data_IF_690617904643
#
_entry.id   IF_690617904643
#
_cell.length_a   1.000
_cell.length_b   1.000
_cell.length_c   1.000
_cell.angle_alpha   90.00
_cell.angle_beta   90.00
_cell.angle_gamma   90.00
#
_symmetry.space_group_name_H-M   'P 1'
#
loop_
_entity.id
_entity.type
_entity.pdbx_description
1 polymer ?
#
# COMPACT_ATOMS: atom_id res chain seq x y z
N UNK A 1 18.54 6.90 1.30
CA UNK A 1 18.38 6.65 2.77
C UNK A 1 18.17 7.99 3.58
N UNK A 2 19.08 8.95 2.96
CA UNK A 2 18.59 10.56 3.88
C UNK A 2 17.61 11.71 2.65
N UNK A 3 17.46 10.94 1.44
CA UNK A 3 16.27 12.00 1.11
C UNK A 3 14.74 11.30 1.52
N UNK A 4 15.00 9.91 1.69
CA UNK A 4 13.11 9.65 2.23
C UNK A 4 12.59 10.13 3.68
N UNK A 5 13.87 10.14 4.62
CA UNK A 5 13.72 10.65 5.71
C UNK A 5 13.48 12.11 6.21
N UNK A 6 13.55 13.29 4.79
CA UNK A 6 13.82 14.51 5.22
C UNK A 6 12.37 14.51 4.71
N UNK A 7 11.94 13.85 3.29
CA UNK A 7 11.01 14.39 2.43
C UNK A 7 9.94 13.30 3.67
N UNK A 8 9.56 12.38 4.36
CA UNK A 8 8.96 12.04 5.13
C UNK A 8 8.47 12.95 6.13
N UNK A 9 9.35 13.81 6.97
CA UNK A 9 9.26 14.87 7.94
C UNK A 9 8.23 15.75 7.05
N UNK A 10 8.13 15.97 6.09
CA UNK A 10 7.59 17.38 5.11
C UNK A 10 6.09 16.88 4.67
N UNK A 11 6.38 15.29 3.72
CA UNK A 11 5.49 15.23 3.34
C UNK A 11 4.32 13.42 3.17
N UNK A 12 4.79 12.89 4.62
CA UNK A 12 4.35 11.64 4.92
C UNK A 12 2.75 11.73 4.83
N UNK A 13 1.70 13.02 5.42
CA UNK A 13 0.57 12.82 5.10
C UNK A 13 0.09 13.09 3.84
N UNK A 14 0.69 13.92 3.05
CA UNK A 14 0.49 13.74 1.93
C UNK A 14 0.53 12.81 1.09
N UNK A 15 1.59 11.81 1.02
CA UNK A 15 1.66 10.48 0.49
C UNK A 15 0.41 9.28 1.31
N UNK A 16 0.61 9.52 2.06
CA UNK A 16 -0.92 8.62 2.59
C UNK A 16 -2.01 8.97 2.42
N UNK A 17 -2.53 9.95 2.21
CA UNK A 17 -3.47 10.58 1.58
C UNK A 17 -3.40 10.46 -0.33
N UNK A 18 -2.30 10.24 -0.93
CA UNK A 18 -2.70 9.73 -2.04
C UNK A 18 -2.24 8.46 -2.71
N UNK A 19 -2.24 7.71 -1.04
CA UNK A 19 -2.09 5.99 -1.30
C UNK A 19 -0.70 6.33 -2.12
N UNK A 20 0.10 6.68 -2.01
CA UNK A 20 1.76 6.51 -2.36
C UNK A 20 2.56 6.04 -1.44
N UNK A 21 2.21 5.90 -0.16
CA UNK A 21 3.36 6.31 0.90
C UNK A 21 4.07 5.05 1.16
N UNK A 22 3.18 3.89 1.13
CA UNK A 22 4.36 2.77 0.83
C UNK A 22 5.36 2.63 0.03
N UNK A 23 4.84 2.81 -1.22
CA UNK A 23 5.66 2.59 -2.83
C UNK A 23 6.63 3.40 -2.31
N UNK A 24 6.57 4.76 -1.45
CA UNK A 24 7.70 5.78 -1.62
C UNK A 24 8.63 4.71 -0.41
N UNK A 25 7.99 4.56 0.32
CA UNK A 25 9.15 3.76 1.59
C UNK A 25 9.58 2.58 0.90
N UNK A 26 8.89 1.52 0.16
CA UNK A 26 9.76 0.28 -0.27
C UNK A 26 10.71 1.00 -1.86
N UNK A 27 10.78 1.75 -2.02
CA UNK A 27 11.79 2.49 -3.59
C UNK A 27 13.28 2.61 -2.47
N UNK A 28 13.05 2.51 -1.11
CA UNK A 28 14.61 2.56 -0.81
C UNK A 28 15.10 1.38 -0.68
N UNK A 29 14.00 0.29 -0.46
CA UNK A 29 14.56 -1.20 -0.81
C UNK A 29 16.06 -1.72 -1.46
N UNK A 30 16.75 -1.68 -1.25
CA UNK A 30 17.98 -2.25 -2.37
C UNK A 30 17.84 -4.02 -2.85
N UNK A 31 16.59 -4.07 -3.69
CA UNK A 31 16.41 -5.23 -4.34
C UNK A 31 18.32 -5.73 -4.97
N UNK A 32 18.67 -6.23 -4.60
CA UNK A 32 19.96 -7.18 -4.50
C UNK A 32 19.53 -8.52 -5.73
N UNK A 33 19.82 -7.34 -6.75
CA UNK A 33 19.79 -8.57 -7.95
C UNK A 33 20.99 -9.46 -8.15
N UNK A 34 20.73 -10.77 -8.12
CA UNK A 34 21.63 -11.87 -8.55
C UNK A 34 21.83 -12.33 -10.20
N UNK A 35 22.91 -11.40 -10.72
CA UNK A 35 22.92 -11.35 -12.36
C UNK A 35 22.94 -12.81 -12.35
N UNK A 36 23.98 -13.69 -12.41
CA UNK A 36 23.47 -15.09 -12.27
C UNK A 36 22.18 -15.98 -12.38
N UNK A 37 21.42 -15.89 -11.25
CA UNK A 37 20.39 -16.09 -11.32
C UNK A 37 18.99 -15.57 -12.21
N UNK A 38 19.45 -14.55 -12.18
CA UNK A 38 18.11 -13.80 -13.23
C UNK A 38 19.05 -14.45 -15.16
N UNK A 39 20.26 -14.47 -15.32
CA UNK A 39 20.78 -15.30 -16.40
C UNK A 39 20.13 -16.44 -16.62
N UNK A 40 20.59 -17.40 -15.59
CA UNK A 40 19.88 -19.06 -15.75
C UNK A 40 18.12 -18.70 -15.54
N UNK A 41 17.31 -18.15 -15.26
CA UNK A 41 16.24 -17.90 -15.17
C UNK A 41 15.87 -17.61 -16.52
N UNK A 42 16.31 -16.51 -17.34
CA UNK A 42 16.20 -16.07 -18.72
C UNK A 42 16.55 -16.78 -19.78
N UNK A 43 17.77 -18.33 -19.38
CA UNK A 43 18.14 -19.10 -20.38
C UNK A 43 16.57 -20.27 -20.18
N UNK A 44 16.08 -20.61 -19.27
CA UNK A 44 14.45 -21.39 -19.38
C UNK A 44 13.63 -20.74 -20.02
N UNK A 45 13.48 -19.31 -20.41
CA UNK A 45 12.80 -18.80 -21.49
C UNK A 45 12.16 -19.30 -22.37
N UNK A 46 11.25 -19.67 -22.89
CA UNK A 46 10.52 -20.18 -24.07
C UNK A 46 9.97 -18.94 -24.52
N UNK A 47 9.94 -18.76 -25.81
CA UNK A 47 9.12 -17.78 -26.29
C UNK A 47 7.78 -17.61 -26.73
N UNK A 48 8.05 -19.41 -27.24
CA UNK A 48 6.95 -19.77 -27.84
C UNK A 48 5.47 -19.98 -27.20
N UNK A 49 5.52 -20.83 -26.14
CA UNK A 49 4.62 -20.75 -24.45
C UNK A 49 4.66 -19.44 -23.57
N UNK A 50 5.45 -18.63 -23.79
CA UNK A 50 5.92 -17.56 -22.88
C UNK A 50 6.06 -18.18 -21.40
N UNK A 51 6.39 -19.27 -21.03
CA UNK A 51 7.14 -19.88 -20.23
C UNK A 51 8.10 -20.07 -19.98
N UNK A 52 8.52 -20.25 -18.76
CA UNK A 52 9.75 -20.76 -18.10
C UNK A 52 9.66 -22.41 -18.14
N UNK A 53 10.79 -22.92 -18.99
CA UNK A 53 10.77 -24.40 -18.92
C UNK A 53 11.80 -24.95 -17.98
N UNK A 54 11.69 -26.08 -17.03
CA UNK A 54 12.55 -26.48 -16.22
C UNK A 54 12.45 -27.90 -16.32
N UNK A 55 13.30 -28.79 -16.14
CA UNK A 55 13.49 -30.38 -16.28
C UNK A 55 12.38 -31.31 -15.64
N UNK A 56 11.90 -30.07 -14.34
CA UNK A 56 11.18 -30.68 -13.44
C UNK A 56 9.44 -30.14 -13.78
N UNK A 57 9.54 -29.17 -14.52
CA UNK A 57 7.75 -28.20 -14.75
C UNK A 57 7.83 -27.01 -15.64
N UNK A 58 6.75 -26.34 -15.77
CA UNK A 58 6.62 -25.43 -16.54
C UNK A 58 5.87 -24.17 -15.62
N UNK A 59 6.37 -22.97 -15.51
CA UNK A 59 6.11 -21.95 -15.00
C UNK A 59 5.71 -20.61 -15.45
N UNK A 60 4.35 -20.03 -15.69
CA UNK A 60 4.24 -19.17 -16.52
C UNK A 60 3.63 -17.70 -15.37
N UNK A 61 4.25 -16.88 -15.68
CA UNK A 61 3.82 -14.94 -15.23
C UNK A 61 2.34 -14.88 -16.18
N UNK A 62 1.19 -14.73 -15.20
CA UNK A 62 0.33 -14.58 -15.82
C UNK A 62 0.12 -13.20 -15.14
N UNK A 63 -1.20 -12.24 -15.88
CA UNK A 63 -1.53 -11.48 -15.41
C UNK A 63 -2.19 -10.62 -14.19
N UNK A 64 -2.53 -12.06 -13.47
CA UNK A 64 -3.51 -12.14 -12.13
C UNK A 64 -2.36 -12.00 -11.34
N UNK A 65 -1.02 -12.56 -11.63
CA UNK A 65 0.25 -12.81 -10.65
C UNK A 65 0.61 -11.27 -10.59
N UNK A 66 0.53 -10.67 -11.49
CA UNK A 66 0.96 -9.43 -11.27
C UNK A 66 0.17 -8.33 -10.39
N UNK A 67 -1.10 -8.74 -11.36
CA UNK A 67 -2.48 -7.63 -10.22
C UNK A 67 -2.10 -8.17 -8.68
N UNK A 68 -1.84 -9.35 -8.15
CA UNK A 68 -1.63 -9.81 -6.39
C UNK A 68 -0.50 -8.56 -5.72
N UNK A 69 0.77 -7.74 -6.39
CA UNK A 69 1.49 -7.32 -6.36
C UNK A 69 1.49 -5.98 -7.16
N UNK A 70 0.30 -5.47 -6.93
CA UNK A 70 0.16 -4.07 -7.02
C UNK A 70 -0.21 -3.68 -8.95
N UNK A 71 0.57 -3.78 -9.56
CA UNK A 71 0.58 -3.97 -10.73
C UNK A 71 -0.46 -3.68 -11.53
N UNK A 72 -0.79 -2.45 -12.54
CA UNK A 72 -1.93 -2.31 -13.57
C UNK A 72 -1.69 -2.68 -14.17
N UNK A 73 -2.89 -3.94 -14.60
CA UNK A 73 -3.33 -4.31 -16.54
C UNK A 73 -3.33 -3.83 -16.91
N UNK A 74 -3.85 -2.80 -16.80
CA UNK A 74 -4.16 -1.53 -17.93
C UNK A 74 -2.66 -0.16 -18.09
N UNK A 75 -1.84 -0.48 -17.54
CA UNK A 75 -0.89 0.45 -17.91
C UNK A 75 -0.98 1.94 -17.24
N UNK A 76 -2.13 1.94 -16.12
CA UNK A 76 -2.45 3.34 -15.71
C UNK A 76 -2.10 2.87 -14.21
N UNK A 77 -1.93 3.69 -13.24
CA UNK A 77 -1.74 3.37 -12.24
C UNK A 77 -2.86 2.44 -11.45
N UNK A 78 -2.72 1.28 -10.32
CA UNK A 78 -3.95 1.08 -10.08
C UNK A 78 -4.13 1.78 -8.66
N UNK A 79 -4.62 2.60 -8.50
CA UNK A 79 -4.72 3.55 -7.65
C UNK A 79 -5.77 2.24 -6.39
N UNK A 80 -5.17 1.17 -6.03
CA UNK A 80 -5.91 0.52 -4.76
C UNK A 80 -6.57 1.61 -3.97
N UNK A 81 -7.85 2.23 -4.08
CA UNK A 81 -8.35 3.32 -3.00
C UNK A 81 -8.29 1.74 -2.03
N UNK A 82 -7.47 1.39 -1.38
CA UNK A 82 -7.34 0.50 -0.01
C UNK A 82 -8.22 1.85 1.03
N UNK A 83 -9.58 1.79 0.89
CA UNK A 83 -10.17 3.38 1.14
C UNK A 83 -11.17 4.19 0.47
N UNK A 84 -12.10 2.97 0.34
CA UNK A 84 -13.54 3.89 -0.33
C UNK A 84 -14.84 3.12 0.56
N UNK A 85 -14.98 1.99 1.09
CA UNK A 85 -15.70 1.83 2.33
C UNK A 85 -15.70 1.77 3.60
N UNK A 86 -14.61 1.31 4.11
CA UNK A 86 -13.48 0.55 5.66
C UNK A 86 -13.34 2.19 6.16
N UNK A 87 -12.53 2.44 5.72
CA UNK A 87 -11.83 4.16 6.04
C UNK A 87 -12.83 5.06 6.63
N UNK A 88 -14.16 5.16 5.12
CA UNK A 88 -15.36 6.06 5.76
C UNK A 88 -15.54 5.28 6.55
N UNK A 89 -16.06 4.07 6.99
CA UNK A 89 -17.05 3.91 8.29
C UNK A 89 -15.57 4.19 9.12
N UNK A 90 -14.67 3.94 9.54
CA UNK A 90 -13.86 3.92 10.59
C UNK A 90 -13.87 5.60 10.79
N UNK A 91 -13.43 6.36 9.36
CA UNK A 91 -14.02 7.60 9.91
C UNK A 91 -15.47 8.10 10.59
N UNK A 92 -16.75 8.05 10.20
CA UNK A 92 -17.46 8.24 10.41
C UNK A 92 -17.65 7.42 12.21
N UNK A 93 -17.18 6.36 12.42
CA UNK A 93 -17.03 5.86 13.72
C UNK A 93 -16.34 6.39 14.93
N UNK A 94 -14.99 7.45 14.51
CA UNK A 94 -14.48 8.28 15.13
C UNK A 94 -15.01 9.74 15.46
N UNK A 95 -15.82 10.26 14.63
CA UNK A 95 -16.64 11.76 14.25
C UNK A 95 -17.89 11.13 15.27
N UNK A 96 -18.25 9.52 15.30
CA UNK A 96 -19.56 9.68 16.56
C UNK A 96 -18.94 9.38 17.94
N UNK A 97 -17.49 8.82 18.11
CA UNK A 97 -17.18 9.14 19.65
C UNK A 97 -16.54 10.23 20.05
N UNK A 98 -16.49 11.15 18.96
CA UNK A 98 -15.98 12.29 19.58
C UNK A 98 -16.59 13.73 19.86
N UNK A 99 -18.55 13.20 19.39
CA UNK A 99 -19.41 14.50 19.75
C UNK A 99 -19.74 13.72 21.23
N UNK A 100 -19.43 11.95 20.83
CA UNK A 100 -20.42 11.64 22.33
C UNK A 100 -19.04 12.25 23.28
N UNK A 101 -18.15 12.10 23.19
CA UNK A 101 -16.68 12.99 24.80
C UNK A 101 -17.35 13.90 24.80
N UNK A 102 -17.67 14.77 23.94
CA UNK A 102 -17.91 16.51 23.93
C UNK A 102 -19.42 16.55 24.49
N UNK A 103 -20.15 15.95 24.07
CA UNK A 103 -21.41 15.96 25.02
C UNK A 103 -21.35 15.01 26.66
N UNK A 104 -20.50 14.71 26.61
CA UNK A 104 -20.52 14.19 28.36
C UNK A 104 -19.48 15.27 28.33
N UNK A 105 -18.39 15.61 28.40
CA UNK A 105 -17.58 16.51 29.06
C UNK A 105 -18.60 17.63 29.50
N UNK A 106 -19.38 18.30 28.17
CA UNK A 106 -20.32 19.29 28.49
C UNK A 106 -21.60 19.02 29.67
N UNK A 107 -21.92 17.92 29.81
CA UNK A 107 -22.53 17.53 30.81
C UNK A 107 -21.88 17.60 32.22
N UNK A 108 -20.88 17.16 32.32
CA UNK A 108 -20.54 17.16 33.33
C UNK A 108 -19.63 18.74 34.20
N UNK A 109 -19.41 19.26 32.64
CA UNK A 109 -18.67 20.81 33.02
C UNK A 109 -20.31 21.76 34.12
N UNK A 110 -21.39 21.43 32.95
CA UNK A 110 -22.69 21.96 33.44
C UNK A 110 -22.69 20.96 34.83
N UNK A 111 -22.79 20.49 35.29
CA UNK A 111 -23.27 19.55 36.88
C UNK A 111 -22.51 19.85 37.77
N UNK A 112 -20.99 20.41 37.28
CA UNK A 112 -19.98 21.23 38.50
C UNK A 112 -20.36 22.98 38.62
N UNK A 113 -21.35 23.09 37.84
CA UNK A 113 -21.43 24.61 37.87
C UNK A 113 -22.72 24.85 38.59
N UNK A 114 -23.11 23.79 38.83
CA UNK A 114 -24.72 23.94 39.07
C UNK A 114 -24.82 23.29 40.82
N UNK A 115 -23.62 23.22 41.85
CA UNK A 115 -23.40 23.16 42.87
C UNK A 115 -22.50 24.13 43.42
#
# INVERSE_FOLDING_TARGET
MLWLTKMASLHEPTWKKAGIHEAIWNSTYRIRRNGDLVHGLAEKWCSETKSFVFSWGEATITLEDLMIDGYSVLGSPVFISSGTKELKKREERREIEQSKTASIENFTLNATVET
#
